data_IF_203988081025
#
_entry.id   IF_203988081025
#
_cell.length_a   1.000
_cell.length_b   1.000
_cell.length_c   1.000
_cell.angle_alpha   90.00
_cell.angle_beta   90.00
_cell.angle_gamma   90.00
#
_symmetry.space_group_name_H-M   'P 1'
#
loop_
_entity.id
_entity.type
_entity.pdbx_description
1 polymer ?
#
# COMPACT_ATOMS: atom_id res chain seq x y z
N UNK A 1 15.27 -3.92 14.12
CA UNK A 1 14.56 -2.28 13.23
C UNK A 1 13.69 -1.89 14.79
N UNK A 2 14.60 -0.24 15.30
CA UNK A 2 13.92 -0.26 16.63
C UNK A 2 13.18 1.07 16.59
N UNK A 3 11.77 1.05 16.98
CA UNK A 3 10.38 1.93 17.27
C UNK A 3 11.60 3.69 17.00
N UNK A 4 12.71 3.76 17.23
CA UNK A 4 12.91 4.98 17.25
C UNK A 4 13.45 5.24 16.28
N UNK A 5 14.40 4.46 15.22
CA UNK A 5 14.69 4.56 13.89
C UNK A 5 13.24 4.87 12.62
N UNK A 6 12.23 4.40 13.06
CA UNK A 6 11.08 4.08 12.35
C UNK A 6 10.10 5.60 12.52
N UNK A 7 10.43 6.19 14.01
CA UNK A 7 9.91 7.69 14.02
C UNK A 7 11.01 8.61 13.12
N UNK A 8 12.10 8.66 13.50
CA UNK A 8 13.27 9.42 12.63
C UNK A 8 12.83 9.48 11.48
N UNK A 9 12.69 8.13 10.89
CA UNK A 9 12.52 8.20 9.46
C UNK A 9 11.06 8.69 8.73
N UNK A 10 9.94 8.61 9.86
CA UNK A 10 8.68 9.26 9.10
C UNK A 10 9.08 10.63 9.41
N UNK A 11 9.68 11.20 10.51
CA UNK A 11 9.59 12.52 10.64
C UNK A 11 10.44 13.15 9.08
N UNK A 12 11.41 12.98 8.59
CA UNK A 12 12.36 12.70 7.49
C UNK A 12 11.17 12.99 6.43
N UNK A 13 10.03 11.70 6.04
CA UNK A 13 9.57 11.73 5.11
C UNK A 13 8.39 12.85 5.04
N UNK A 14 7.99 13.12 6.23
CA UNK A 14 7.37 14.25 5.86
C UNK A 14 8.08 15.73 5.65
N UNK A 15 9.18 16.29 6.11
CA UNK A 15 10.16 17.10 5.70
C UNK A 15 10.70 17.06 4.13
N UNK A 16 10.92 16.25 3.73
CA UNK A 16 11.21 15.68 2.23
C UNK A 16 9.98 15.85 1.63
N UNK A 17 8.31 15.70 1.81
CA UNK A 17 7.68 15.35 0.63
C UNK A 17 6.81 16.48 0.72
N UNK A 18 6.47 16.78 -0.81
CA UNK A 18 5.60 18.32 -1.01
C UNK A 18 4.20 17.87 -0.25
N UNK A 19 3.61 19.08 0.45
CA UNK A 19 2.35 18.45 0.62
C UNK A 19 1.46 18.70 -0.81
N UNK A 20 0.14 17.58 -0.88
CA UNK A 20 -0.55 17.59 -1.38
C UNK A 20 -2.08 17.97 -1.38
N UNK A 21 -2.76 18.08 -2.52
CA UNK A 21 -4.70 18.15 -2.39
C UNK A 21 -4.79 16.77 -2.10
N UNK A 22 -4.32 15.66 -1.92
CA UNK A 22 -5.16 14.61 -1.05
C UNK A 22 -4.08 14.09 -0.06
N UNK A 23 -4.71 13.42 0.67
CA UNK A 23 -4.11 12.83 1.88
C UNK A 23 -3.31 11.16 1.18
N UNK A 24 -1.82 11.20 1.61
CA UNK A 24 -1.49 10.27 0.78
C UNK A 24 -1.29 9.22 2.09
N UNK A 25 -0.88 8.02 1.32
CA UNK A 25 -0.67 6.59 1.92
C UNK A 25 0.70 6.41 2.21
N UNK A 26 1.03 5.83 3.68
CA UNK A 26 2.26 5.15 3.58
C UNK A 26 2.50 4.16 3.39
N UNK A 27 3.03 3.93 2.20
CA UNK A 27 4.05 2.30 2.15
C UNK A 27 5.22 1.91 2.60
N UNK A 28 5.08 1.26 3.21
CA UNK A 28 6.35 -0.23 3.48
C UNK A 28 6.74 -0.81 2.43
N UNK A 29 7.75 -1.01 2.23
CA UNK A 29 8.49 -1.92 1.07
C UNK A 29 9.89 -2.56 1.57
N UNK A 30 9.42 -3.75 1.70
CA UNK A 30 10.60 -4.69 2.54
C UNK A 30 11.58 -5.30 1.46
N UNK A 31 12.47 -5.19 0.76
CA UNK A 31 13.35 -6.40 0.24
C UNK A 31 14.22 -7.45 0.85
N UNK A 32 13.37 -8.52 0.25
CA UNK A 32 13.76 -9.83 1.28
C UNK A 32 14.82 -10.02 0.25
N UNK A 33 16.08 -11.22 0.84
CA UNK A 33 17.03 -11.68 0.58
C UNK A 33 17.09 -13.61 0.76
N UNK A 34 17.93 -14.14 -0.46
CA UNK A 34 17.97 -15.54 0.31
C UNK A 34 16.97 -16.31 0.27
N UNK A 35 15.89 -16.00 -0.08
CA UNK A 35 14.31 -16.91 -0.37
C UNK A 35 14.41 -17.38 -1.74
N UNK A 36 13.83 -18.55 -2.17
CA UNK A 36 14.21 -19.50 -3.34
C UNK A 36 12.15 -19.05 -3.83
N UNK A 37 11.34 -18.31 -4.09
CA UNK A 37 10.32 -18.38 -4.44
C UNK A 37 9.75 -19.63 -5.45
N UNK A 38 10.70 -20.59 -5.92
CA UNK A 38 10.34 -21.68 -6.42
C UNK A 38 9.60 -22.95 -4.94
N UNK A 39 10.15 -22.51 -4.21
CA UNK A 39 9.87 -23.58 -2.79
C UNK A 39 8.59 -23.21 -2.48
N UNK A 40 7.11 -23.19 -2.18
CA UNK A 40 5.87 -23.30 -0.98
C UNK A 40 6.52 -22.21 0.20
N UNK A 41 7.32 -23.25 0.92
CA UNK A 41 7.41 -22.90 2.01
C UNK A 41 8.29 -21.17 2.16
N UNK A 42 9.02 -20.82 1.17
CA UNK A 42 9.70 -19.28 1.17
C UNK A 42 8.59 -18.27 0.84
N UNK A 43 7.11 -18.64 0.09
CA UNK A 43 6.65 -18.21 -0.19
C UNK A 43 5.83 -16.90 1.21
N UNK A 44 5.54 -15.90 1.43
CA UNK A 44 5.10 -15.12 2.31
C UNK A 44 3.53 -15.00 1.82
N UNK A 45 2.59 -15.57 2.67
CA UNK A 45 1.26 -14.68 2.57
C UNK A 45 0.51 -15.07 3.98
N UNK A 46 0.53 -14.18 3.96
CA UNK A 46 0.36 -13.57 5.45
C UNK A 46 -0.93 -12.56 5.78
N UNK A 47 -2.03 -12.36 6.54
CA UNK A 47 -3.18 -11.81 6.74
C UNK A 47 -2.86 -11.15 8.00
N UNK A 48 -2.56 -9.86 8.05
CA UNK A 48 -2.26 -9.48 9.00
C UNK A 48 -3.30 -8.28 9.64
N UNK A 49 -4.02 -8.13 11.38
CA UNK A 49 -4.66 -7.18 11.44
C UNK A 49 -4.26 -6.24 12.11
N UNK A 50 -4.22 -4.81 11.24
CA UNK A 50 -3.26 -3.40 12.01
C UNK A 50 -3.95 -2.97 13.64
N UNK A 51 -2.90 -2.92 14.19
CA UNK A 51 -3.38 -2.30 15.86
C UNK A 51 -4.16 -0.87 15.86
N UNK A 52 -3.39 -0.27 14.81
CA UNK A 52 -4.75 1.21 14.21
C UNK A 52 -4.64 1.59 13.04
N UNK A 53 -6.41 0.91 12.94
CA UNK A 53 -6.87 1.33 11.64
C UNK A 53 -7.11 3.01 10.95
N UNK A 54 -7.04 2.64 10.03
CA UNK A 54 -7.03 3.96 9.18
C UNK A 54 -8.12 3.86 7.95
N UNK A 55 -8.75 5.04 7.90
CA UNK A 55 -9.74 5.63 7.10
C UNK A 55 -9.40 5.12 5.97
N UNK A 56 -9.43 3.67 5.16
CA UNK A 56 -9.31 2.97 4.07
C UNK A 56 -10.66 2.98 3.37
N UNK A 57 -10.99 3.63 2.56
CA UNK A 57 -12.56 3.25 1.95
C UNK A 57 -12.63 2.05 1.18
N UNK A 58 -12.13 1.06 1.89
CA UNK A 58 -12.24 -0.63 1.26
C UNK A 58 -14.04 -1.36 0.81
N UNK A 59 -13.94 -1.46 -0.03
CA UNK A 59 -15.86 -1.95 -0.56
C UNK A 59 -15.58 -3.53 -0.52
N UNK A 60 -16.22 -4.30 0.53
CA UNK A 60 -16.82 -5.05 0.74
C UNK A 60 -18.15 -6.19 0.26
N UNK A 61 -17.72 -7.32 -0.57
CA UNK A 61 -18.77 -8.16 -1.26
C UNK A 61 -19.47 -9.24 -0.69
N UNK A 62 -20.56 -9.31 -0.30
CA UNK A 62 -20.43 -10.87 0.46
C UNK A 62 -21.43 -11.79 -0.52
N UNK A 63 -21.40 -13.25 -0.41
CA UNK A 63 -21.91 -14.39 -1.11
C UNK A 63 -22.39 -14.67 -0.09
N UNK A 64 -24.05 -14.80 -0.13
CA UNK A 64 -25.23 -15.23 1.07
C UNK A 64 -26.11 -16.57 0.56
N UNK A 65 -26.60 -17.31 1.28
CA UNK A 65 -27.82 -17.41 0.42
C UNK A 65 -29.20 -16.48 0.82
N UNK A 66 -30.45 -16.79 0.47
CA UNK A 66 -31.38 -15.91 0.40
C UNK A 66 -32.27 -15.53 2.01
N UNK A 67 -31.75 -16.52 2.88
CA UNK A 67 -32.23 -16.05 4.34
C UNK A 67 -31.30 -15.64 5.11
N UNK A 68 -30.32 -15.29 4.78
CA UNK A 68 -29.31 -14.41 5.43
C UNK A 68 -28.78 -13.30 4.86
N UNK A 69 -29.73 -12.70 3.31
CA UNK A 69 -29.65 -11.70 2.94
C UNK A 69 -29.46 -10.31 4.05
N UNK A 70 -30.71 -10.47 4.60
CA UNK A 70 -30.88 -9.11 5.98
C UNK A 70 -29.79 -9.26 6.36
N UNK A 71 -29.18 -10.14 7.13
CA UNK A 71 -28.17 -9.99 8.05
C UNK A 71 -26.78 -9.20 7.43
N UNK A 72 -26.53 -9.67 6.18
CA UNK A 72 -25.79 -9.55 5.31
C UNK A 72 -25.87 -7.94 4.73
N UNK A 73 -26.67 -7.34 4.64
CA UNK A 73 -26.66 -5.67 4.32
C UNK A 73 -25.44 -5.03 4.53
N UNK A 74 -24.99 -5.18 5.85
CA UNK A 74 -24.17 -4.70 6.98
C UNK A 74 -22.53 -4.56 5.58
N UNK A 75 -22.61 -5.44 4.68
CA UNK A 75 -21.25 -5.03 3.37
C UNK A 75 -22.64 -4.45 2.08
N UNK A 76 -21.17 -3.87 1.98
CA UNK A 76 -21.50 -3.06 0.52
C UNK A 76 -22.69 -3.42 -0.49
N UNK A 77 -22.37 -4.79 -0.29
CA UNK A 77 -23.02 -5.51 -1.60
C UNK A 77 -23.31 -7.03 -1.12
N UNK A 78 -24.65 -7.18 -1.31
CA UNK A 78 -24.76 -8.83 -0.61
C UNK A 78 -25.04 -9.95 -2.70
N UNK A 79 -24.76 -10.66 -3.07
CA UNK A 79 -24.96 -11.43 -4.00
C UNK A 79 -25.87 -12.87 -3.23
N UNK A 80 -26.60 -13.52 -3.96
CA UNK A 80 -27.63 -14.37 -3.38
C UNK A 80 -26.98 -15.55 -3.91
N UNK A 81 -27.40 -16.53 -3.77
CA UNK A 81 -26.32 -18.06 -4.44
C UNK A 81 -27.24 -18.16 -5.65
N UNK A 82 -28.47 -17.80 -5.91
CA UNK A 82 -29.68 -17.47 -6.80
C UNK A 82 -29.22 -16.38 -8.17
N UNK A 83 -28.32 -15.54 -7.84
CA UNK A 83 -27.74 -14.76 -8.65
C UNK A 83 -26.74 -15.32 -9.33
N UNK A 84 -25.81 -16.01 -9.01
CA UNK A 84 -24.56 -16.34 -9.69
C UNK A 84 -24.63 -16.65 -10.87
N UNK A 85 -26.16 -17.58 -11.22
CA UNK A 85 -26.15 -17.82 -12.99
C UNK A 85 -26.20 -16.24 -13.60
N UNK A 86 -26.28 -15.49 -13.04
CA UNK A 86 -25.93 -13.84 -14.12
C UNK A 86 -24.14 -13.48 -14.00
N UNK A 87 -23.62 -14.65 -13.24
CA UNK A 87 -22.12 -14.06 -13.26
C UNK A 87 -21.46 -15.17 -14.22
N UNK A 88 -22.56 -15.91 -14.81
CA UNK A 88 -21.79 -16.72 -15.87
C UNK A 88 -20.81 -15.87 -17.09
N UNK A 89 -21.10 -15.08 -16.96
CA UNK A 89 -20.48 -13.94 -17.96
C UNK A 89 -19.19 -13.43 -17.26
N UNK A 90 -18.01 -13.70 -17.93
CA UNK A 90 -16.73 -13.29 -17.20
C UNK A 90 -16.98 -11.64 -17.23
N UNK A 91 -17.45 -11.04 -18.34
CA UNK A 91 -17.80 -9.78 -18.07
C UNK A 91 -17.51 -8.58 -17.13
N UNK A 92 -19.42 -9.65 -16.14
CA UNK A 92 -19.56 -8.48 -14.99
C UNK A 92 -19.16 -9.28 -13.58
N UNK A 93 -18.68 -10.25 -13.85
CA UNK A 93 -17.14 -10.64 -12.77
C UNK A 93 -16.17 -9.94 -12.52
N UNK A 94 -15.91 -9.79 -13.85
CA UNK A 94 -14.50 -8.35 -14.10
C UNK A 94 -14.98 -7.34 -13.67
N UNK A 95 -16.12 -6.43 -14.14
CA UNK A 95 -16.68 -5.30 -13.03
C UNK A 95 -16.58 -5.54 -11.88
N UNK A 96 -17.16 -6.48 -11.24
CA UNK A 96 -17.49 -6.75 -9.25
C UNK A 96 -15.70 -6.72 -8.87
N UNK A 97 -15.11 -7.51 -9.85
CA UNK A 97 -13.29 -7.57 -8.77
C UNK A 97 -12.68 -6.42 -8.93
N UNK A 98 -13.08 -5.25 -9.66
CA UNK A 98 -12.57 -3.72 -10.32
C UNK A 98 -13.09 -2.81 -8.75
N UNK A 99 -14.63 -3.14 -8.76
CA UNK A 99 -15.08 -2.69 -7.36
C UNK A 99 -15.05 -2.70 -6.47
N UNK A 100 -15.03 -4.08 -5.76
CA UNK A 100 -14.51 -4.32 -4.87
C UNK A 100 -13.48 -4.87 -4.42
N UNK A 101 -13.23 -5.01 -3.19
CA UNK A 101 -11.40 -4.89 -2.25
C UNK A 101 -11.75 -6.58 -1.86
N UNK A 102 -12.64 -6.65 -1.05
CA UNK A 102 -12.55 -8.18 -0.67
C UNK A 102 -13.95 -8.66 -1.00
N UNK A 103 -13.84 -9.80 -0.33
CA UNK A 103 -15.28 -10.81 -1.03
C UNK A 103 -15.39 -11.67 0.60
N UNK A 104 -16.54 -11.72 1.07
CA UNK A 104 -16.71 -12.64 1.85
C UNK A 104 -17.95 -13.67 1.70
N UNK A 105 -17.67 -14.62 2.02
CA UNK A 105 -18.69 -16.54 2.06
C UNK A 105 -18.97 -16.81 2.94
N UNK A 106 -20.46 -17.27 2.90
CA UNK A 106 -20.92 -18.21 4.16
C UNK A 106 -20.11 -19.58 3.32
N UNK A 107 -19.84 -20.49 4.45
CA UNK A 107 -19.39 -21.45 4.31
C UNK A 107 -19.97 -22.54 3.52
N UNK A 108 -21.30 -23.01 3.11
CA UNK A 108 -21.37 -23.57 2.65
C UNK A 108 -21.72 -23.33 0.97
N UNK A 109 -21.87 -22.22 0.50
CA UNK A 109 -22.16 -21.26 -1.08
C UNK A 109 -20.39 -21.47 -1.48
N UNK A 110 -19.13 -22.04 -0.33
CA UNK A 110 -17.70 -21.82 -0.95
C UNK A 110 -17.77 -22.61 -2.13
N UNK A 111 -17.95 -23.72 -2.27
CA UNK A 111 -18.06 -24.78 -3.65
C UNK A 111 -18.79 -24.10 -4.78
N UNK A 112 -19.76 -23.73 -4.83
CA UNK A 112 -20.32 -22.74 -5.68
C UNK A 112 -19.67 -21.63 -6.61
N UNK A 113 -18.86 -21.16 -5.26
CA UNK A 113 -18.23 -19.49 -5.43
C UNK A 113 -17.27 -19.82 -6.15
N UNK A 114 -16.45 -21.04 -5.89
CA UNK A 114 -15.19 -20.98 -6.15
C UNK A 114 -15.75 -21.66 -7.89
N UNK A 115 -16.17 -22.69 -8.22
CA UNK A 115 -16.54 -22.74 -9.74
C UNK A 115 -16.97 -21.55 -10.59
N UNK A 116 -17.61 -20.84 -10.10
CA UNK A 116 -18.61 -20.16 -10.75
C UNK A 116 -17.62 -18.13 -10.98
N UNK A 117 -17.19 -18.13 -9.83
CA UNK A 117 -15.84 -16.65 -9.71
C UNK A 117 -14.53 -17.18 -9.69
N UNK A 118 -14.25 -18.17 -9.34
CA UNK A 118 -12.93 -18.72 -8.56
C UNK A 118 -11.90 -18.54 -10.62
N UNK A 119 -12.32 -18.65 -11.52
CA UNK A 119 -11.52 -18.31 -12.75
C UNK A 119 -11.19 -16.85 -12.70
N UNK A 120 -11.82 -15.81 -11.96
CA UNK A 120 -11.73 -14.14 -12.60
C UNK A 120 -11.15 -13.76 -10.90
N UNK A 121 -11.90 -14.68 -9.56
CA UNK A 121 -11.25 -13.86 -8.57
C UNK A 121 -9.99 -14.33 -8.45
N UNK A 122 -9.92 -15.36 -8.28
CA UNK A 122 -8.81 -15.92 -7.64
C UNK A 122 -6.99 -15.42 -8.45
N UNK A 123 -6.71 -15.53 -9.97
CA UNK A 123 -5.78 -14.74 -10.70
C UNK A 123 -5.55 -13.29 -10.01
N UNK A 124 -6.76 -12.62 -9.09
CA UNK A 124 -7.02 -11.66 -8.95
C UNK A 124 -6.58 -11.32 -7.49
N UNK A 125 -6.39 -12.33 -6.68
CA UNK A 125 -6.25 -12.67 -5.48
C UNK A 125 -7.21 -12.71 -4.57
N UNK A 126 -8.13 -11.98 -5.48
CA UNK A 126 -9.53 -11.66 -4.46
C UNK A 126 -10.64 -12.72 -4.07
N UNK A 127 -10.16 -13.89 -4.30
CA UNK A 127 -11.18 -15.13 -3.47
C UNK A 127 -11.37 -15.15 -1.88
N UNK A 128 -12.50 -15.40 -1.05
CA UNK A 128 -12.44 -15.12 -0.09
C UNK A 128 -11.68 -16.61 0.45
N UNK A 129 -10.94 -16.33 1.90
CA UNK A 129 -9.99 -17.23 1.93
C UNK A 129 -10.50 -17.44 3.45
N UNK A 130 -10.77 -18.51 4.01
CA UNK A 130 -10.55 -18.92 5.72
C UNK A 130 -9.77 -18.56 6.46
N UNK A 131 -8.24 -18.31 5.81
CA UNK A 131 -7.43 -17.68 6.71
C UNK A 131 -7.45 -16.34 7.04
N UNK A 132 -7.51 -15.56 6.21
CA UNK A 132 -8.30 -14.01 6.44
C UNK A 132 -9.58 -13.89 6.88
N UNK A 133 -10.27 -14.93 7.40
CA UNK A 133 -11.37 -14.57 8.26
C UNK A 133 -12.64 -14.17 6.88
N UNK A 134 -12.77 -13.89 5.98
CA UNK A 134 -13.11 -14.22 4.78
C UNK A 134 -14.42 -15.39 4.94
N UNK A 135 -14.54 -15.98 5.57
CA UNK A 135 -15.97 -17.14 5.34
C UNK A 135 -16.33 -16.88 6.56
N UNK A 136 -17.84 -17.12 6.86
CA UNK A 136 -18.39 -16.90 8.35
C UNK A 136 -19.33 -18.44 7.94
N UNK A 137 -19.65 -18.40 9.41
CA UNK A 137 -21.11 -19.48 9.56
C UNK A 137 -22.36 -18.79 9.67
N UNK A 138 -23.57 -19.70 9.24
CA UNK A 138 -24.48 -18.91 9.58
C UNK A 138 -25.07 -17.51 10.78
N UNK A 139 -23.88 -18.65 11.67
CA UNK A 139 -24.61 -17.61 13.16
C UNK A 139 -23.33 -16.50 13.62
N UNK A 140 -22.17 -16.00 12.76
CA UNK A 140 -21.31 -15.74 12.90
C UNK A 140 -21.62 -14.08 12.73
N UNK A 141 -21.73 -13.13 13.51
CA UNK A 141 -21.45 -11.85 13.73
C UNK A 141 -20.82 -10.93 12.43
N UNK A 142 -21.64 -10.49 11.59
CA UNK A 142 -21.25 -9.88 10.71
C UNK A 142 -20.43 -8.69 10.23
N UNK A 143 -20.62 -8.22 11.58
CA UNK A 143 -19.79 -6.73 11.95
C UNK A 143 -18.48 -6.74 12.01
N UNK A 144 -18.18 -7.98 13.15
CA UNK A 144 -17.15 -8.02 13.71
C UNK A 144 -15.85 -8.04 12.26
N UNK A 145 -16.90 -9.36 11.60
CA UNK A 145 -15.84 -9.71 10.32
C UNK A 145 -15.42 -8.85 9.16
N UNK A 146 -16.86 -7.90 9.49
CA UNK A 146 -16.18 -6.58 8.09
C UNK A 146 -15.37 -5.34 9.23
N UNK A 147 -16.00 -5.34 10.27
CA UNK A 147 -14.86 -4.91 11.04
C UNK A 147 -13.13 -5.02 11.10
N UNK A 148 -13.00 -6.47 11.00
CA UNK A 148 -11.81 -7.49 11.08
C UNK A 148 -11.06 -6.93 9.46
N UNK A 149 -11.75 -6.77 8.84
CA UNK A 149 -11.64 -7.08 7.12
C UNK A 149 -11.07 -5.68 6.68
N UNK A 150 -11.77 -4.49 7.41
CA UNK A 150 -11.28 -3.19 7.07
C UNK A 150 -9.50 -2.73 7.78
N UNK A 151 -9.64 -3.65 8.59
CA UNK A 151 -8.18 -3.49 9.71
C UNK A 151 -7.28 -4.27 8.84
N UNK A 152 -7.66 -5.37 8.42
CA UNK A 152 -6.98 -6.50 7.44
C UNK A 152 -5.85 -6.10 6.44
N UNK A 153 -4.56 -6.25 6.60
CA UNK A 153 -3.77 -5.98 5.26
C UNK A 153 -3.55 -7.75 5.21
N UNK A 154 -3.10 -7.91 3.61
CA UNK A 154 -2.57 -8.95 3.30
C UNK A 154 -0.34 -8.78 2.92
N UNK A 155 -0.12 -10.16 3.54
CA UNK A 155 1.34 -9.30 2.87
C UNK A 155 1.56 -10.60 1.78
N UNK A 156 2.16 -10.16 0.68
CA UNK A 156 2.18 -11.35 -0.20
C UNK A 156 3.53 -11.51 -1.14
N UNK A 157 4.53 -12.35 -1.10
CA UNK A 157 5.20 -12.45 -2.28
C UNK A 157 4.73 -13.20 -3.34
N UNK A 158 4.86 -12.73 -4.62
CA UNK A 158 4.55 -13.45 -5.41
C UNK A 158 5.87 -13.97 -6.44
N UNK A 159 6.54 -12.94 -7.55
CA UNK A 159 7.40 -13.34 -8.11
C UNK A 159 8.87 -12.85 -7.86
N UNK A 160 8.21 -11.66 -7.02
CA UNK A 160 10.09 -11.12 -6.75
C UNK A 160 10.01 -11.13 -5.23
N UNK A 161 11.08 -11.04 -4.70
CA UNK A 161 11.74 -10.66 -3.30
C UNK A 161 11.08 -9.53 -2.91
N UNK A 162 10.48 -8.91 -2.93
CA UNK A 162 9.55 -7.67 -2.42
C UNK A 162 8.13 -7.63 -1.82
N UNK A 163 7.84 -7.47 -0.56
CA UNK A 163 6.69 -6.83 0.15
C UNK A 163 6.49 -5.78 0.40
N UNK A 164 5.13 -5.12 -0.23
CA UNK A 164 4.56 -4.11 -0.07
C UNK A 164 3.24 -3.97 0.59
N UNK A 165 3.57 -2.98 1.49
CA UNK A 165 2.21 -2.76 2.32
C UNK A 165 1.91 -1.77 2.77
N UNK A 166 0.43 -1.26 2.32
CA UNK A 166 0.11 0.01 2.89
C UNK A 166 -0.37 -0.36 4.83
N UNK A 167 0.63 0.86 5.11
CA UNK A 167 0.13 1.02 6.42
C UNK A 167 0.10 1.80 7.39
N UNK A 168 -0.33 2.78 6.90
CA UNK A 168 -1.28 4.23 7.17
C UNK A 168 -1.36 5.10 6.07
N UNK A 169 -1.74 6.02 6.35
CA UNK A 169 -1.79 7.58 5.56
C UNK A 169 -1.61 8.54 6.56
N UNK A 170 -0.65 9.93 5.80
CA UNK A 170 -0.22 11.13 5.98
C UNK A 170 -1.02 11.72 7.46
N UNK A 171 -1.82 11.95 7.80
CA UNK A 171 -3.03 12.51 8.66
C UNK A 171 -2.71 11.61 9.92
N UNK A 172 -2.41 10.46 10.20
CA UNK A 172 -2.40 9.47 11.07
C UNK A 172 -1.35 9.77 11.81
N UNK A 173 -1.40 10.14 13.69
CA UNK A 173 0.12 10.23 14.28
C UNK A 173 1.25 9.41 14.22
N UNK A 174 2.48 9.61 14.37
CA UNK A 174 3.61 9.15 14.07
C UNK A 174 3.90 8.13 14.82
N UNK A 175 3.30 8.24 15.83
CA UNK A 175 3.41 6.56 17.30
C UNK A 175 2.69 6.00 16.24
N UNK A 176 1.27 6.06 16.34
CA UNK A 176 0.39 4.87 15.83
C UNK A 176 0.85 4.41 14.41
N UNK A 177 1.17 5.39 13.52
CA UNK A 177 2.47 4.99 12.41
C UNK A 177 3.40 3.87 12.51
N UNK A 178 4.04 4.43 13.58
CA UNK A 178 5.43 3.59 13.82
C UNK A 178 4.93 2.21 14.62
N UNK A 179 4.12 1.96 15.19
CA UNK A 179 3.60 0.64 15.92
C UNK A 179 2.91 -0.21 14.83
N UNK A 180 2.25 0.30 13.85
CA UNK A 180 1.68 -0.08 12.75
C UNK A 180 2.93 -0.64 11.99
N UNK A 181 3.78 -0.14 11.54
CA UNK A 181 4.63 -0.53 10.67
C UNK A 181 5.72 -1.52 11.38
N UNK A 182 6.05 -1.24 13.27
CA UNK A 182 6.79 -2.26 13.97
C UNK A 182 5.56 -3.66 13.83
N UNK A 183 4.24 -3.70 14.09
CA UNK A 183 3.73 -4.88 14.45
C UNK A 183 3.85 -5.47 12.57
N UNK A 184 3.69 -4.66 11.76
CA UNK A 184 3.73 -5.33 10.40
C UNK A 184 4.87 -6.03 10.16
N UNK A 185 6.15 -5.69 10.23
CA UNK A 185 7.65 -5.68 10.15
C UNK A 185 8.07 -6.98 11.33
N UNK A 186 7.87 -6.67 12.76
CA UNK A 186 7.80 -8.62 13.51
C UNK A 186 6.90 -9.91 12.88
N UNK A 187 5.96 -9.42 12.55
CA UNK A 187 4.73 -10.51 11.87
C UNK A 187 5.84 -11.33 10.23
N UNK A 188 6.33 -10.23 9.47
CA UNK A 188 6.74 -10.54 8.66
C UNK A 188 7.88 -11.20 8.97
N UNK A 189 8.87 -11.10 10.02
CA UNK A 189 10.18 -11.38 10.70
C UNK A 189 9.66 -12.98 11.40
N UNK A 190 8.77 -13.11 11.66
CA UNK A 190 8.39 -14.29 12.51
C UNK A 190 7.73 -15.60 11.07
N UNK A 191 7.36 -14.59 10.25
CA UNK A 191 6.89 -15.99 8.99
C UNK A 191 8.03 -16.09 8.09
N UNK A 192 9.17 -15.68 8.25
CA UNK A 192 10.66 -16.47 7.23
C UNK A 192 11.25 -17.22 8.00
N UNK A 193 11.86 -18.28 7.19
CA UNK A 193 12.61 -19.27 7.71
C UNK A 193 13.66 -18.76 8.78
N UNK A 194 14.45 -18.06 8.04
CA UNK A 194 15.64 -17.32 8.64
C UNK A 194 15.48 -15.50 9.53
N UNK A 195 14.62 -15.50 9.55
CA UNK A 195 13.98 -14.61 10.35
C UNK A 195 14.52 -12.86 9.97
N UNK A 196 15.10 -12.32 10.59
CA UNK A 196 15.91 -11.04 10.34
C UNK A 196 16.83 -11.46 9.23
N UNK A 197 17.45 -12.12 9.46
CA UNK A 197 18.82 -12.78 8.13
C UNK A 197 18.28 -12.82 6.31
N UNK A 198 16.85 -12.56 6.56
CA UNK A 198 16.31 -12.62 5.58
C UNK A 198 15.78 -10.80 4.59
N UNK A 199 15.93 -10.51 5.81
CA UNK A 199 15.68 -8.52 5.21
C UNK A 199 16.88 -8.26 4.27
N UNK A 200 17.21 -7.72 3.74
CA UNK A 200 17.88 -6.78 2.40
C UNK A 200 17.86 -5.56 3.28
N UNK A 201 17.21 -4.70 2.85
CA UNK A 201 16.23 -3.61 3.02
C UNK A 201 15.39 -3.12 3.48
N UNK A 202 14.93 -2.11 3.98
CA UNK A 202 13.41 -1.45 4.35
C UNK A 202 13.20 0.29 3.85
N UNK A 203 12.49 0.22 3.31
CA UNK A 203 12.25 1.43 2.76
C UNK A 203 10.51 1.78 3.18
N UNK A 204 10.55 3.10 3.55
CA UNK A 204 9.21 4.08 3.59
C UNK A 204 8.92 4.69 2.64
N UNK A 205 7.78 5.23 2.01
CA UNK A 205 7.40 5.86 1.22
C UNK A 205 6.34 6.65 1.11
N UNK A 206 5.87 7.69 0.86
CA UNK A 206 4.23 8.27 0.88
C UNK A 206 4.55 8.13 -0.72
N UNK A 207 3.08 8.36 -1.27
CA UNK A 207 2.42 7.54 -2.37
C UNK A 207 3.09 8.54 -3.43
N UNK A 208 3.40 9.54 -3.21
CA UNK A 208 4.31 10.58 -4.59
C UNK A 208 5.67 10.81 -4.09
N UNK A 209 5.73 10.76 -2.91
CA UNK A 209 7.19 10.95 -2.01
C UNK A 209 8.53 10.16 -2.42
N UNK A 210 9.49 10.38 -2.21
CA UNK A 210 10.83 9.56 -2.53
C UNK A 210 10.80 8.46 -1.55
N UNK A 211 10.88 6.94 -1.55
CA UNK A 211 11.74 6.96 -0.87
C UNK A 211 12.96 6.86 0.40
N UNK A 212 12.62 6.62 1.72
CA UNK A 212 13.55 7.14 2.61
C UNK A 212 13.81 5.45 2.92
N UNK A 213 15.11 4.72 3.15
CA UNK A 213 15.73 3.84 3.69
C UNK A 213 15.47 3.84 5.47
N UNK A 214 15.20 3.19 6.17
CA UNK A 214 15.10 2.98 7.36
C UNK A 214 16.49 3.01 8.19
N UNK A 215 16.22 3.91 8.80
CA UNK A 215 18.24 3.63 10.00
C UNK A 215 18.92 4.62 8.40
N UNK A 216 18.31 5.51 7.44
CA UNK A 216 19.79 6.40 6.94
C UNK A 216 19.95 7.20 7.88
N UNK A 217 20.72 8.45 7.72
CA UNK A 217 21.22 9.38 8.22
C UNK A 217 20.68 10.38 6.90
N UNK A 218 20.35 11.56 7.42
CA UNK A 218 20.00 13.30 6.32
C UNK A 218 21.02 13.44 5.16
N UNK A 219 22.24 13.49 5.79
CA UNK A 219 23.09 13.55 4.28
C UNK A 219 22.83 12.73 3.06
N UNK A 220 22.80 11.01 3.88
CA UNK A 220 22.50 10.48 2.79
C UNK A 220 21.60 10.76 1.55
N UNK A 221 20.42 10.94 2.07
CA UNK A 221 18.93 11.26 1.52
C UNK A 221 19.01 12.30 1.07
N UNK A 222 19.91 13.39 1.12
CA UNK A 222 19.79 14.85 0.62
C UNK A 222 20.47 14.52 -1.00
N UNK A 223 21.83 13.99 -0.09
CA UNK A 223 22.50 13.18 -1.62
C UNK A 223 22.01 12.42 -2.58
N UNK A 224 21.01 11.49 -1.90
CA UNK A 224 20.40 10.83 -3.15
C UNK A 224 19.17 12.15 -3.71
N UNK A 225 19.08 12.73 -3.01
CA UNK A 225 18.61 13.96 -3.78
C UNK A 225 18.39 14.77 -4.77
N UNK A 226 19.59 15.47 -4.46
CA UNK A 226 20.77 15.98 -5.60
C UNK A 226 20.95 15.32 -6.43
N UNK A 227 21.03 14.09 -6.82
CA UNK A 227 21.52 13.04 -7.52
C UNK A 227 20.49 12.89 -8.39
N UNK A 228 19.00 12.79 -7.83
CA UNK A 228 17.95 12.32 -8.80
C UNK A 228 17.60 13.86 -9.49
N UNK A 229 17.59 15.02 -8.53
CA UNK A 229 17.37 16.56 -9.40
C UNK A 229 18.38 16.34 -10.81
N UNK A 230 19.50 16.44 -10.35
CA UNK A 230 21.03 16.23 -11.49
C UNK A 230 20.35 15.38 -12.53
N UNK A 231 19.88 13.78 -12.68
CA UNK A 231 19.48 13.35 -13.79
C UNK A 231 18.22 13.55 -14.12
N UNK A 232 17.46 14.30 -13.72
CA UNK A 232 15.60 14.99 -14.21
C UNK A 232 16.56 15.72 -15.05
N UNK A 233 17.51 16.68 -14.89
CA UNK A 233 18.06 17.67 -15.82
C UNK A 233 18.44 17.47 -17.12
N UNK A 234 19.44 16.36 -16.66
CA UNK A 234 20.02 15.54 -18.16
C UNK A 234 19.27 14.60 -19.00
N UNK A 235 17.53 14.50 -18.10
CA UNK A 235 17.07 13.66 -19.07
C UNK A 235 15.92 14.60 -19.71
N UNK A 236 16.09 16.11 -19.02
CA UNK A 236 15.25 17.38 -19.92
C UNK A 236 16.06 17.85 -20.41
N UNK A 237 17.35 18.02 -20.96
CA UNK A 237 18.58 18.42 -22.20
C UNK A 237 18.53 17.00 -23.03
N UNK A 238 18.28 15.94 -22.89
CA UNK A 238 18.05 14.88 -24.23
C UNK A 238 16.82 14.54 -24.07
N UNK A 239 15.80 15.41 -24.02
CA UNK A 239 14.55 14.81 -25.03
C UNK A 239 14.78 16.38 -26.28
N UNK A 240 14.25 15.37 -27.51
CA UNK A 240 14.08 16.84 -28.85
C UNK A 240 13.22 17.69 -28.38
N UNK A 241 13.64 19.06 -28.79
CA UNK A 241 12.78 20.13 -28.81
C UNK A 241 11.86 20.01 -29.96
N UNK A 242 10.51 20.40 -29.67
CA UNK A 242 9.29 20.34 -30.44
C UNK A 242 9.29 21.94 -30.15
N UNK A 243 9.34 22.64 -31.86
CA UNK A 243 10.04 23.55 -32.27
C UNK A 243 9.79 25.22 -31.38
N UNK A 244 10.56 26.01 -31.66
CA UNK A 244 10.72 26.93 -31.40
C UNK A 244 10.13 28.15 -32.07
N UNK A 245 9.46 29.04 -31.28
CA UNK A 245 9.17 30.39 -31.51
C UNK A 245 8.00 30.59 -30.28
N UNK A 246 8.19 31.91 -29.77
CA UNK A 246 7.35 32.58 -28.66
C UNK A 246 7.57 32.40 -27.02
N UNK A 247 8.87 32.56 -26.52
CA UNK A 247 8.68 33.19 -24.91
C UNK A 247 9.52 33.04 -24.26
N UNK A 248 10.50 34.45 -24.86
CA UNK A 248 12.19 34.46 -24.09
C UNK A 248 12.31 35.48 -23.88
N UNK A 249 10.98 36.21 -23.10
CA UNK A 249 11.07 37.66 -22.43
C UNK A 249 10.52 37.48 -20.56
N UNK A 250 9.75 36.56 -20.39
CA UNK A 250 9.17 36.78 -19.33
C UNK A 250 9.83 35.77 -18.16
N UNK A 251 10.50 34.34 -18.74
CA UNK A 251 10.99 33.55 -17.27
C UNK A 251 12.37 34.18 -16.97
N UNK A 252 13.14 34.38 -17.62
CA UNK A 252 14.72 35.40 -17.49
C UNK A 252 15.01 36.21 -15.84
N UNK A 253 13.70 36.78 -15.91
CA UNK A 253 13.26 37.99 -14.76
C UNK A 253 12.94 37.07 -13.53
N UNK A 254 11.91 36.19 -13.38
CA UNK A 254 11.54 35.09 -12.78
C UNK A 254 12.09 34.40 -11.61
N UNK A 255 13.50 33.95 -12.23
CA UNK A 255 14.52 33.20 -12.33
C UNK A 255 15.49 33.13 -11.47
N UNK A 256 15.79 34.92 -12.03
CA UNK A 256 17.05 35.48 -10.85
C UNK A 256 16.54 35.87 -9.79
N UNK A 257 14.68 36.34 -9.46
CA UNK A 257 14.67 36.77 -7.96
C UNK A 257 14.49 35.43 -7.32
N UNK A 258 14.08 33.81 -7.81
CA UNK A 258 14.68 33.00 -6.65
C UNK A 258 15.74 32.25 -6.11
N UNK A 259 16.83 32.84 -7.39
CA UNK A 259 18.19 32.17 -6.53
C UNK A 259 18.61 33.35 -5.54
N UNK A 260 18.18 34.67 -6.24
CA UNK A 260 18.81 35.69 -4.81
C UNK A 260 18.35 35.48 -3.55
N UNK A 261 17.03 34.63 -3.46
CA UNK A 261 16.26 34.57 -2.68
C UNK A 261 16.79 33.25 -1.73
N UNK A 262 17.13 32.03 -2.31
CA UNK A 262 17.84 31.45 -1.79
C UNK A 262 19.63 31.41 -1.38
N UNK A 263 19.95 32.51 -1.98
CA UNK A 263 21.34 32.98 -1.52
C UNK A 263 21.38 33.91 -0.19
N UNK A 264 20.53 34.21 0.09
CA UNK A 264 20.17 35.14 1.08
C UNK A 264 19.87 34.36 2.25
N UNK A 265 19.22 33.30 2.28
CA UNK A 265 18.68 32.19 3.14
C UNK A 265 19.97 31.32 3.04
N UNK A 266 20.87 30.76 2.61
CA UNK A 266 22.19 30.02 2.89
C UNK A 266 23.12 31.32 3.89
N UNK A 267 23.14 32.67 3.57
CA UNK A 267 23.87 33.52 4.35
C UNK A 267 23.56 34.13 5.61
N UNK A 268 22.45 33.89 5.94
CA UNK A 268 22.29 34.14 7.39
C UNK A 268 22.08 33.02 8.15
N UNK A 269 21.69 31.72 8.02
CA UNK A 269 22.23 30.34 8.76
C UNK A 269 23.85 30.39 8.81
N UNK A 270 24.92 31.15 8.30
CA UNK A 270 26.25 31.13 8.38
C UNK A 270 26.72 31.75 9.50
N UNK A 271 25.40 32.61 9.57
CA UNK A 271 26.15 33.82 10.64
C UNK A 271 25.33 34.02 12.00
N UNK A 272 24.67 32.57 12.74
CA UNK A 272 24.04 32.40 13.92
C UNK A 272 24.36 31.24 14.35
#
# INVERSE_FOLDING_TARGET
MDKKDILITLKLLKEFSKKRNFNQSVDLIVNLKGLNLKKPEDHVDLFLTLPHPFDKKLKICAFTDKGLKDIAKVFDRVISGDEFLIYKDKKKIKQLSKEYDYFVAQANLMGKVATVFGKVLGPKNKMPNPKAGCVFLPNADLNIIKDKLLNTLRLKTKNELIVRACVGKEDMKEEELAENIFYVYNSLIHALPNEEHNIKTVYLKYTMGLPIEVGAKREDIENRILKRVSAKEKKKSKSPLKNPQKKEKGEISHKISKKEKLEKIVKVEENK
#
